data_IF_459874521450
#
_entry.id   IF_459874521450
#
_cell.length_a   1.000
_cell.length_b   1.000
_cell.length_c   1.000
_cell.angle_alpha   90.00
_cell.angle_beta   90.00
_cell.angle_gamma   90.00
#
_symmetry.space_group_name_H-M   'P 1'
#
loop_
_entity.id
_entity.type
_entity.pdbx_description
1 polymer ?
#
# COMPACT_ATOMS: atom_id res chain seq x y z
N UNK A 1 -12.71 5.49 9.87
CA UNK A 1 -13.19 4.83 9.91
C UNK A 1 -11.93 4.51 8.61
N UNK A 2 -11.19 3.61 8.98
CA UNK A 2 -9.96 2.77 8.12
C UNK A 2 -9.94 3.01 6.37
N UNK A 3 -9.28 3.57 6.07
CA UNK A 3 -9.34 3.05 4.40
C UNK A 3 -9.15 1.38 3.61
N UNK A 4 -9.62 1.33 2.99
CA UNK A 4 -9.56 0.06 2.35
C UNK A 4 -9.26 -0.31 0.71
N UNK A 5 -8.11 -0.08 0.89
CA UNK A 5 -7.39 0.20 -0.30
C UNK A 5 -6.53 -1.04 -1.37
N UNK A 6 -7.98 -1.37 -3.02
CA UNK A 6 -6.52 -2.21 -3.25
C UNK A 6 -6.21 -2.16 -4.47
N UNK A 7 -4.73 -2.95 -4.55
CA UNK A 7 -3.98 -3.03 -5.72
C UNK A 7 -4.42 -3.65 -6.62
N UNK A 8 -4.92 -3.53 -7.91
CA UNK A 8 -5.51 -4.26 -9.37
C UNK A 8 -4.60 -3.76 -10.38
N UNK A 9 -4.20 -4.84 -11.03
CA UNK A 9 -3.84 -5.08 -12.58
C UNK A 9 -4.76 -6.14 -13.45
N UNK A 10 -5.08 -6.00 -14.59
CA UNK A 10 -5.06 -6.84 -15.35
C UNK A 10 -3.92 -7.53 -15.83
N UNK A 11 -2.57 -8.16 -15.66
CA UNK A 11 -1.54 -9.05 -15.61
C UNK A 11 -0.21 -9.10 -15.07
N UNK A 12 0.27 -10.19 -14.48
CA UNK A 12 1.16 -10.40 -13.58
C UNK A 12 2.58 -9.98 -13.88
N UNK A 13 2.75 -9.39 -12.52
CA UNK A 13 4.76 -8.90 -12.99
C UNK A 13 4.27 -7.09 -13.12
N UNK A 14 3.18 -6.99 -12.55
CA UNK A 14 3.19 -4.92 -12.69
C UNK A 14 3.83 -4.55 -11.37
N UNK A 15 4.66 -5.51 -10.49
CA UNK A 15 4.82 -4.90 -8.94
C UNK A 15 3.52 -4.02 -8.29
N UNK A 16 2.56 -5.02 -8.23
CA UNK A 16 1.31 -5.08 -7.36
C UNK A 16 1.49 -5.62 -5.74
N UNK A 17 2.16 -6.53 -5.92
CA UNK A 17 2.65 -7.00 -4.24
C UNK A 17 3.60 -6.90 -3.55
N UNK A 18 4.71 -6.46 -4.39
CA UNK A 18 5.63 -5.42 -4.25
C UNK A 18 5.29 -4.07 -3.34
N UNK A 19 4.32 -3.22 -4.41
CA UNK A 19 3.97 -2.02 -4.26
C UNK A 19 2.89 -2.21 -2.78
N UNK A 20 2.04 -3.29 -2.82
CA UNK A 20 1.12 -3.11 -1.21
C UNK A 20 2.25 -4.13 -0.21
N UNK A 21 2.77 -4.00 0.08
CA UNK A 21 4.17 -5.05 1.04
C UNK A 21 5.21 -3.93 1.34
N UNK A 22 5.22 -2.84 0.41
CA UNK A 22 6.52 -1.95 0.56
C UNK A 22 5.69 -0.34 0.85
N UNK A 23 4.37 -0.14 0.70
CA UNK A 23 3.34 0.80 1.59
C UNK A 23 3.19 0.47 2.42
N UNK A 24 2.28 -0.70 2.69
CA UNK A 24 2.25 -0.67 4.16
C UNK A 24 3.54 -1.15 5.24
N UNK A 25 4.55 -1.77 4.59
CA UNK A 25 5.84 -1.75 5.48
C UNK A 25 6.10 0.08 6.11
N UNK A 26 6.35 0.93 5.02
CA UNK A 26 6.43 2.27 4.99
C UNK A 26 5.38 2.83 5.88
N UNK A 27 3.94 2.18 5.37
CA UNK A 27 2.94 2.96 6.69
C UNK A 27 3.23 2.67 8.03
N UNK A 28 3.73 1.40 8.54
CA UNK A 28 3.67 0.68 9.47
C UNK A 28 5.00 1.60 10.48
N UNK A 29 5.99 1.97 9.78
CA UNK A 29 7.07 2.50 10.05
C UNK A 29 6.85 3.91 10.31
N UNK A 30 5.61 4.08 9.68
CA UNK A 30 5.38 5.45 10.01
C UNK A 30 3.95 5.61 11.46
N UNK A 31 3.94 4.63 12.05
CA UNK A 31 2.89 4.50 13.04
C UNK A 31 1.81 3.95 12.70
N UNK A 32 1.29 3.87 11.54
CA UNK A 32 -0.23 3.59 11.02
C UNK A 32 -0.31 1.99 11.57
N UNK A 33 -1.78 2.10 12.36
CA UNK A 33 -2.14 0.35 12.00
C UNK A 33 -2.60 -0.20 10.87
N UNK A 34 -1.48 -1.03 10.01
CA UNK A 34 -1.92 -1.66 8.40
C UNK A 34 -2.12 -3.03 8.62
N UNK A 35 -2.95 -3.45 7.77
CA UNK A 35 -3.44 -4.91 8.10
C UNK A 35 -3.33 -4.89 6.70
N UNK A 36 -2.40 -5.99 5.71
CA UNK A 36 -2.25 -6.16 4.14
C UNK A 36 -2.95 -7.37 4.57
N UNK A 37 -3.98 -7.56 3.24
CA UNK A 37 -4.23 -8.95 2.67
C UNK A 37 -3.93 -9.67 1.34
N UNK A 38 -3.35 -10.73 1.58
CA UNK A 38 -3.20 -11.40 -0.01
C UNK A 38 -4.26 -11.98 -0.36
N UNK A 39 -4.72 -11.69 -1.64
CA UNK A 39 -6.25 -11.95 -2.12
C UNK A 39 -6.04 -12.97 -3.53
N UNK A 40 -4.65 -13.40 -3.47
CA UNK A 40 -4.17 -14.17 -4.68
C UNK A 40 -3.42 -15.37 -4.24
N UNK A 41 -4.27 -16.66 -4.94
CA UNK A 41 -4.13 -17.92 -4.68
C UNK A 41 -2.54 -18.30 -4.59
N UNK A 42 -1.96 -17.37 -4.86
CA UNK A 42 -0.06 -17.68 -5.42
C UNK A 42 0.68 -17.13 -3.70
N UNK A 43 -0.12 -16.56 -3.21
CA UNK A 43 0.30 -16.50 -1.55
C UNK A 43 1.47 -15.60 -1.82
N UNK A 44 1.66 -14.90 -2.57
CA UNK A 44 2.49 -13.91 -2.99
C UNK A 44 3.08 -13.12 -1.96
N UNK A 45 2.30 -11.77 -1.64
CA UNK A 45 2.25 -11.54 -0.69
C UNK A 45 2.46 -11.69 0.77
N UNK A 46 2.10 -13.15 1.24
CA UNK A 46 2.32 -13.96 2.54
C UNK A 46 3.91 -14.12 2.01
N UNK A 47 4.68 -14.31 0.89
CA UNK A 47 5.81 -15.10 1.03
C UNK A 47 6.70 -13.91 0.84
N UNK A 48 6.08 -12.85 0.31
CA UNK A 48 6.93 -11.64 0.36
C UNK A 48 7.81 -11.53 1.83
N UNK A 49 6.34 -11.38 2.60
CA UNK A 49 6.58 -11.08 4.18
C UNK A 49 7.27 -12.78 4.57
N UNK A 50 8.15 -13.32 4.15
CA UNK A 50 8.67 -14.61 5.05
C UNK A 50 8.33 -15.58 5.16
N UNK A 51 6.68 -15.45 4.88
CA UNK A 51 5.85 -17.00 5.71
C UNK A 51 5.56 -17.72 4.60
N UNK A 52 6.10 -19.19 4.88
CA UNK A 52 5.80 -20.08 3.88
C UNK A 52 4.33 -20.28 4.28
N UNK A 53 3.50 -20.42 2.61
CA UNK A 53 2.14 -19.96 2.37
C UNK A 53 1.85 -22.29 2.37
N UNK A 54 2.95 -22.41 2.41
CA UNK A 54 2.57 -24.28 2.60
C UNK A 54 2.35 -24.48 3.95
N UNK A 55 2.90 -24.42 4.76
CA UNK A 55 2.84 -24.60 5.61
C UNK A 55 2.13 -23.76 7.02
N UNK A 56 1.05 -23.16 6.39
CA UNK A 56 -0.10 -22.12 7.46
C UNK A 56 -0.95 -22.54 7.85
N UNK A 57 -1.02 -22.82 8.82
CA UNK A 57 -2.23 -23.52 10.05
C UNK A 57 -3.83 -22.56 9.94
N UNK A 58 -3.33 -21.72 9.23
CA UNK A 58 -4.75 -20.49 9.00
C UNK A 58 -4.29 -19.64 7.96
N UNK A 59 -5.13 -19.61 7.17
CA UNK A 59 -5.37 -18.70 6.03
C UNK A 59 -6.78 -18.16 5.60
N UNK A 60 -6.78 -17.22 4.53
CA UNK A 60 -7.56 -16.61 4.17
C UNK A 60 -8.76 -17.55 3.30
N UNK A 61 -8.51 -18.51 3.12
CA UNK A 61 -9.55 -19.99 2.95
C UNK A 61 -10.69 -20.47 4.00
N UNK A 62 -9.76 -20.34 5.17
CA UNK A 62 -10.59 -20.44 6.26
C UNK A 62 -11.52 -19.51 6.68
N UNK A 63 -11.50 -18.42 6.70
CA UNK A 63 -12.06 -16.87 6.58
C UNK A 63 -13.47 -17.49 5.49
N UNK A 64 -12.83 -17.56 4.33
CA UNK A 64 -14.06 -17.57 3.05
C UNK A 64 -14.67 -18.81 3.41
N UNK A 65 -14.22 -19.90 3.98
CA UNK A 65 -15.14 -20.86 4.31
C UNK A 65 -15.97 -20.89 6.16
N UNK A 66 -15.98 -20.21 6.78
CA UNK A 66 -16.40 -19.55 7.61
C UNK A 66 -15.82 -20.76 8.63
N UNK A 67 -14.63 -21.34 8.63
CA UNK A 67 -14.40 -22.46 9.77
C UNK A 67 -13.36 -21.61 10.76
N UNK A 68 -12.66 -20.36 10.47
CA UNK A 68 -12.08 -19.49 11.66
C UNK A 68 -12.61 -17.70 11.39
N UNK A 69 -12.45 -17.33 12.91
CA UNK A 69 -13.00 -15.63 12.74
C UNK A 69 -11.17 -15.06 11.99
N UNK A 70 -11.45 -13.50 11.91
CA UNK A 70 -9.76 -13.08 11.61
C UNK A 70 -8.85 -13.29 12.30
N UNK A 71 -9.03 -13.04 13.84
CA UNK A 71 -8.31 -12.97 14.94
C UNK A 71 -7.44 -14.43 15.14
N UNK A 72 -8.04 -15.38 14.49
CA UNK A 72 -7.40 -16.75 14.47
C UNK A 72 -6.59 -16.93 13.10
N UNK A 73 -6.73 -16.09 12.24
CA UNK A 73 -6.19 -16.22 10.71
C UNK A 73 -5.22 -14.84 10.57
N UNK A 74 -5.25 -13.77 11.16
CA UNK A 74 -4.53 -12.82 10.79
C UNK A 74 -3.12 -13.09 11.81
N UNK A 75 -1.85 -12.66 11.25
CA UNK A 75 -0.83 -12.90 11.12
C UNK A 75 0.03 -11.32 12.19
N UNK A 76 0.55 -11.38 13.41
CA UNK A 76 1.05 -9.99 13.63
C UNK A 76 2.12 -10.29 13.44
N UNK A 77 2.57 -9.49 12.63
CA UNK A 77 4.17 -9.10 11.85
C UNK A 77 5.31 -8.30 12.72
N UNK A 78 4.56 -7.12 12.95
CA UNK A 78 4.77 -5.93 14.19
C UNK A 78 3.61 -5.43 15.62
N UNK A 79 4.11 -4.46 15.68
CA UNK A 79 3.14 -4.28 16.34
C UNK A 79 2.49 -3.00 15.54
N UNK A 80 2.65 -2.75 14.05
CA UNK A 80 1.95 -1.60 13.43
C UNK A 80 1.44 -2.95 11.84
N UNK A 81 2.02 -3.91 12.06
CA UNK A 81 2.14 -4.81 10.60
C UNK A 81 1.59 -5.66 10.69
N UNK A 82 0.14 -5.79 10.21
CA UNK A 82 -0.23 -7.02 10.59
C UNK A 82 -0.71 -7.72 8.65
N UNK A 83 -0.64 -8.86 8.62
CA UNK A 83 -1.11 -9.97 7.48
C UNK A 83 -2.07 -10.99 7.55
N UNK A 84 -2.97 -10.66 6.87
CA UNK A 84 -4.00 -11.82 6.48
C UNK A 84 -3.31 -12.59 5.00
N UNK A 85 -3.03 -13.86 5.87
CA UNK A 85 -2.26 -14.43 5.15
C UNK A 85 -2.60 -15.35 3.71
N UNK A 86 -2.58 -15.90 2.46
CA UNK A 86 -2.89 -16.95 1.83
C UNK A 86 -2.10 -17.73 1.34
N UNK A 87 -2.88 -18.82 0.64
CA UNK A 87 -2.28 -19.99 -0.10
C UNK A 87 -2.83 -20.59 -1.43
N UNK A 88 -2.23 -21.46 -1.80
CA UNK A 88 -2.62 -22.27 -3.03
C UNK A 88 -4.36 -22.96 -2.96
N UNK A 89 -4.71 -23.17 -2.06
CA UNK A 89 -6.01 -24.32 -1.08
C UNK A 89 -7.37 -23.05 -1.57
N UNK A 90 -6.99 -21.53 -1.65
CA UNK A 90 -7.91 -20.70 -1.84
C UNK A 90 -8.63 -20.96 -3.94
N UNK A 91 -7.65 -21.44 -4.54
CA UNK A 91 -8.26 -21.88 -6.22
C UNK A 91 -8.97 -22.78 -5.70
N UNK A 92 -9.62 -23.49 -4.88
CA UNK A 92 -10.66 -24.58 -4.80
C UNK A 92 -11.81 -23.96 -4.34
N UNK A 93 -11.49 -23.03 -3.08
CA UNK A 93 -12.62 -22.01 -2.64
C UNK A 93 -13.17 -21.42 -3.69
N UNK A 94 -12.16 -20.49 -4.98
CA UNK A 94 -12.83 -19.86 -5.70
C UNK A 94 -13.75 -20.25 -6.86
N UNK A 95 -13.51 -21.54 -7.21
CA UNK A 95 -14.26 -22.82 -7.74
C UNK A 95 -15.77 -23.16 -7.23
N UNK A 96 -15.48 -23.05 -5.57
CA UNK A 96 -16.77 -23.53 -5.07
C UNK A 96 -18.05 -22.27 -4.83
N UNK A 97 -17.39 -20.63 -5.12
CA UNK A 97 -17.59 -20.06 -4.70
C UNK A 97 -18.67 -19.81 -6.30
N UNK A 98 -18.92 -20.16 -6.46
CA UNK A 98 -19.16 -20.38 -8.27
C UNK A 98 -20.78 -20.72 -7.81
N UNK A 99 -21.13 -21.31 -6.78
CA UNK A 99 -22.55 -21.63 -6.45
C UNK A 99 -22.92 -21.03 -5.08
N UNK A 100 -22.41 -20.23 -4.62
CA UNK A 100 -22.80 -19.40 -3.43
C UNK A 100 -23.93 -18.22 -3.54
N UNK A 101 -24.19 -18.16 -3.03
CA UNK A 101 -25.08 -16.66 -2.94
C UNK A 101 -24.21 -15.77 -2.36
N UNK A 102 -24.71 -14.53 -2.52
CA UNK A 102 -24.18 -13.40 -2.62
C UNK A 102 -22.08 -13.48 -2.24
N UNK A 103 -21.91 -14.66 -2.74
CA UNK A 103 -20.51 -14.98 -2.86
C UNK A 103 -19.50 -13.85 -3.20
N UNK A 104 -20.03 -12.17 -3.63
CA UNK A 104 -19.31 -11.23 -3.62
C UNK A 104 -18.83 -10.37 -2.72
N UNK A 105 -19.25 -10.91 -1.52
CA UNK A 105 -19.36 -10.05 -0.43
C UNK A 105 -18.88 -10.34 0.46
N UNK A 106 -18.01 -11.55 0.74
CA UNK A 106 -17.26 -12.50 1.97
C UNK A 106 -16.32 -11.64 2.19
N UNK A 107 -15.36 -11.25 1.42
CA UNK A 107 -14.13 -10.50 2.09
C UNK A 107 -14.76 -9.44 3.21
N UNK A 108 -16.03 -7.97 2.49
CA UNK A 108 -16.26 -7.27 3.13
C UNK A 108 -16.79 -7.61 4.30
N UNK A 109 -17.45 -8.56 4.47
CA UNK A 109 -18.39 -8.92 5.94
C UNK A 109 -17.40 -9.50 6.75
N UNK A 110 -16.03 -9.87 6.34
CA UNK A 110 -14.73 -10.67 7.28
C UNK A 110 -14.00 -9.37 7.65
N UNK A 111 -14.00 -8.10 6.70
CA UNK A 111 -13.15 -6.93 7.38
C UNK A 111 -13.37 -5.91 7.84
N UNK A 112 -14.78 -5.56 7.52
CA UNK A 112 -15.92 -4.69 7.76
C UNK A 112 -15.68 -4.26 9.63
N UNK A 113 -16.15 -5.20 10.22
CA UNK A 113 -15.94 -5.99 11.68
C UNK A 113 -14.72 -4.53 12.19
N UNK A 114 -13.74 -5.41 11.28
CA UNK A 114 -12.57 -4.71 11.84
C UNK A 114 -12.09 -3.40 11.24
N UNK A 115 -12.63 -2.94 10.55
CA UNK A 115 -12.69 -1.62 9.43
C UNK A 115 -11.96 -0.47 10.45
N UNK A 116 -12.25 -0.65 11.89
CA UNK A 116 -12.15 0.56 12.89
C UNK A 116 -10.47 0.29 13.63
N UNK A 117 -10.20 -1.20 13.52
CA UNK A 117 -8.68 -1.08 14.16
C UNK A 117 -7.58 -0.74 13.71
N UNK A 118 -7.69 -0.69 11.84
CA UNK A 118 -6.74 -0.44 11.17
C UNK A 118 -6.89 1.21 10.47
N UNK A 119 -5.73 1.89 10.82
CA UNK A 119 -5.95 3.14 9.81
C UNK A 119 -5.98 2.59 8.20
N UNK A 120 -5.21 1.81 7.67
CA UNK A 120 -4.70 1.30 6.53
C UNK A 120 -5.31 -0.46 6.30
N UNK A 121 -6.39 -0.56 5.36
CA UNK A 121 -6.16 -2.02 4.74
C UNK A 121 -5.55 -2.23 3.70
N UNK A 122 -4.67 -2.57 2.82
CA UNK A 122 -4.20 -2.57 1.65
C UNK A 122 -4.84 -4.18 1.02
N UNK A 123 -5.24 -4.18 0.13
CA UNK A 123 -5.11 -5.44 -0.44
C UNK A 123 -4.49 -5.96 -1.88
N UNK A 124 -3.68 -7.00 -1.79
CA UNK A 124 -3.40 -7.83 -2.78
C UNK A 124 -3.74 -8.31 -3.68
N UNK A 125 -4.27 -7.82 -4.71
CA UNK A 125 -5.58 -8.26 -5.48
C UNK A 125 -4.56 -9.41 -6.38
N UNK A 126 -5.24 -10.92 -6.80
CA UNK A 126 -4.83 -11.34 -8.06
C UNK A 126 -4.97 -10.80 -9.79
N UNK A 127 -4.13 -11.36 -10.76
CA UNK A 127 -4.03 -10.88 -11.42
C UNK A 127 -5.41 -11.03 -12.77
N UNK A 128 -6.44 -11.90 -12.30
CA UNK A 128 -7.33 -12.23 -13.34
C UNK A 128 -8.34 -11.26 -12.73
N UNK A 129 -9.06 -10.75 -13.37
CA UNK A 129 -10.29 -9.88 -12.59
C UNK A 129 -12.01 -10.69 -12.59
N UNK A 130 -11.11 -11.98 -11.50
CA UNK A 130 -12.34 -12.93 -11.12
C UNK A 130 -13.30 -12.59 -9.97
N UNK A 131 -13.91 -13.64 -9.33
CA UNK A 131 -14.40 -13.55 -8.06
C UNK A 131 -13.86 -12.74 -7.14
N UNK A 132 -12.63 -12.68 -7.16
CA UNK A 132 -11.33 -12.90 -5.97
C UNK A 132 -11.21 -11.44 -5.95
N UNK A 133 -10.76 -10.59 -7.27
CA UNK A 133 -10.69 -9.48 -7.13
C UNK A 133 -12.39 -8.52 -7.59
N UNK A 134 -13.37 -9.10 -7.37
CA UNK A 134 -14.54 -8.76 -7.56
C UNK A 134 -14.45 -8.85 -5.87
N UNK A 135 -14.46 -9.52 -4.91
CA UNK A 135 -14.54 -9.59 -3.70
C UNK A 135 -13.76 -8.38 -2.95
N UNK A 136 -12.43 -7.95 -3.20
CA UNK A 136 -11.23 -7.19 -2.73
C UNK A 136 -11.82 -5.78 -3.09
N UNK A 137 -12.72 -5.23 -4.51
CA UNK A 137 -13.33 -4.24 -4.73
C UNK A 137 -14.46 -3.97 -3.94
N UNK A 138 -15.48 -4.89 -3.76
CA UNK A 138 -16.79 -4.92 -2.99
C UNK A 138 -16.08 -4.84 -1.58
N UNK A 139 -15.12 -5.19 -0.58
CA UNK A 139 -14.68 -4.70 0.27
C UNK A 139 -14.08 -3.08 0.53
N UNK A 140 -13.53 -2.47 -0.64
CA UNK A 140 -12.41 -1.45 -0.78
C UNK A 140 -13.37 -0.62 -0.47
N UNK A 141 -12.80 0.46 -0.24
CA UNK A 141 -13.28 1.98 -0.15
C UNK A 141 -12.90 2.40 -1.69
N UNK A 142 -11.52 2.11 -2.10
CA UNK A 142 -10.90 2.81 -3.22
C UNK A 142 -10.11 1.68 -3.52
N UNK A 143 -9.67 1.81 -4.47
CA UNK A 143 -8.39 1.60 -5.60
C UNK A 143 -7.52 2.23 -6.06
N UNK A 144 -6.24 1.24 -6.58
CA UNK A 144 -5.03 2.23 -7.05
C UNK A 144 -4.81 1.09 -8.21
N UNK A 145 -4.29 1.66 -9.33
CA UNK A 145 -3.77 0.78 -10.34
C UNK A 145 -2.32 0.49 -10.21
N UNK A 146 -1.40 -0.13 -10.15
CA UNK A 146 -0.44 -0.43 -10.41
C UNK A 146 0.12 -0.13 -12.14
N UNK A 147 0.65 0.16 -12.75
CA UNK A 147 1.20 0.22 -14.11
C UNK A 147 2.45 0.31 -14.59
N UNK A 148 2.85 -0.74 -14.93
CA UNK A 148 4.65 -0.96 -15.61
C UNK A 148 4.76 -1.20 -17.06
N UNK A 149 5.51 -0.12 -17.37
CA UNK A 149 5.61 0.36 -19.12
C UNK A 149 5.68 -0.62 -19.92
N UNK A 150 6.07 -1.60 -19.78
CA UNK A 150 6.14 -2.78 -20.85
C UNK A 150 5.23 -3.52 -20.99
N UNK A 151 4.00 -3.35 -19.84
CA UNK A 151 2.60 -4.02 -20.47
C UNK A 151 1.65 -3.42 -20.38
N UNK A 152 1.73 -1.80 -21.07
CA UNK A 152 0.91 -1.11 -21.21
C UNK A 152 0.07 -0.95 -22.59
N UNK A 153 -0.30 -1.99 -23.15
CA UNK A 153 -1.84 -1.41 -24.05
C UNK A 153 -2.91 -0.99 -23.13
N UNK A 154 -3.48 0.44 -23.98
CA UNK A 154 -4.74 0.75 -23.40
C UNK A 154 -5.83 -0.26 -23.21
N UNK A 155 -5.60 -1.88 -24.25
CA UNK A 155 -6.03 -2.75 -24.26
C UNK A 155 -6.63 -3.58 -22.58
N UNK A 156 -5.48 -3.45 -21.90
CA UNK A 156 -5.71 -3.69 -20.48
C UNK A 156 -6.25 -2.90 -19.56
N UNK A 157 -6.55 -1.67 -19.57
CA UNK A 157 -7.33 -0.90 -18.92
C UNK A 157 -9.28 -0.84 -19.07
N UNK A 158 -9.36 -1.42 -20.17
CA UNK A 158 -10.61 -1.32 -20.68
C UNK A 158 -11.61 -2.54 -19.54
N UNK A 159 -11.12 -3.97 -19.45
CA UNK A 159 -11.41 -4.76 -18.82
C UNK A 159 -12.06 -4.11 -17.66
N UNK A 160 -10.69 -3.92 -16.87
CA UNK A 160 -10.92 -3.05 -15.17
C UNK A 160 -11.84 -2.25 -15.31
N UNK A 161 -12.00 -1.15 -16.42
CA UNK A 161 -12.89 -0.15 -15.95
C UNK A 161 -14.57 -1.19 -16.00
N UNK A 162 -14.65 -1.87 -16.68
CA UNK A 162 -15.84 -2.60 -17.38
C UNK A 162 -16.24 -3.40 -15.85
N UNK A 163 -15.08 -3.90 -15.26
CA UNK A 163 -15.43 -4.48 -13.85
C UNK A 163 -15.91 -3.45 -12.99
N UNK A 164 -15.32 -2.70 -12.81
CA UNK A 164 -14.97 -1.56 -11.85
C UNK A 164 -16.60 -0.97 -11.99
N UNK A 165 -16.79 -0.65 -13.13
CA UNK A 165 -18.33 0.08 -13.24
C UNK A 165 -19.09 -0.51 -12.84
N UNK A 166 -19.12 -1.93 -13.45
CA UNK A 166 -20.29 -3.43 -12.95
C UNK A 166 -20.07 -3.08 -11.06
N UNK A 167 -18.94 -3.54 -10.30
CA UNK A 167 -18.59 -3.84 -8.85
C UNK A 167 -19.57 -2.30 -8.89
N UNK A 168 -19.11 -0.74 -8.98
CA UNK A 168 -19.84 0.40 -8.35
C UNK A 168 -21.01 0.28 -8.14
N UNK A 169 -21.59 -0.22 -9.78
CA UNK A 169 -23.36 0.08 -10.14
C UNK A 169 -24.00 -0.81 -8.59
N UNK A 170 -23.53 -2.23 -9.04
CA UNK A 170 -24.38 -3.15 -8.49
C UNK A 170 -24.25 -3.49 -6.97
N UNK A 171 -22.59 -3.49 -6.60
CA UNK A 171 -22.37 -4.12 -5.53
C UNK A 171 -21.57 -3.45 -4.13
N UNK A 172 -21.08 -2.05 -4.49
CA UNK A 172 -20.37 -0.77 -4.21
C UNK A 172 -20.20 0.19 -4.76
N UNK A 173 -21.44 0.77 -3.96
CA UNK A 173 -21.39 2.57 -4.83
C UNK A 173 -20.54 3.76 -4.38
N UNK A 174 -19.65 3.46 -2.78
CA UNK A 174 -18.87 3.94 -2.09
C UNK A 174 -17.65 4.11 -3.09
N UNK A 175 -17.60 2.65 -4.22
CA UNK A 175 -15.68 2.48 -4.59
C UNK A 175 -14.94 3.45 -5.51
N UNK A 176 -14.50 4.06 -4.73
CA UNK A 176 -13.55 5.10 -6.08
C UNK A 176 -12.34 4.63 -6.27
N UNK A 177 -12.41 4.81 -7.35
CA UNK A 177 -10.93 4.87 -8.35
C UNK A 177 -9.93 6.53 -7.78
N UNK A 178 -8.59 5.85 -6.93
CA UNK A 178 -8.20 6.40 -6.71
C UNK A 178 -6.75 6.91 -7.36
N UNK A 179 -5.92 6.07 -7.93
CA UNK A 179 -5.46 6.64 -8.72
C UNK A 179 -4.09 5.95 -9.67
N UNK A 180 -3.34 5.88 -10.10
CA UNK A 180 -2.21 4.69 -10.73
C UNK A 180 -1.14 5.12 -10.15
N UNK A 181 -0.30 4.22 -10.17
CA UNK A 181 1.31 4.40 -9.51
C UNK A 181 2.12 3.78 -10.71
N UNK A 182 2.54 4.08 -11.50
CA UNK A 182 3.43 3.72 -11.93
C UNK A 182 4.94 3.02 -11.73
N UNK A 183 5.23 1.55 -11.74
CA UNK A 183 6.09 1.00 -11.55
C UNK A 183 7.03 0.31 -12.63
N UNK A 184 8.23 -0.20 -11.84
CA UNK A 184 9.22 -0.69 -13.09
C UNK A 184 9.88 0.19 -14.31
N UNK A 185 9.55 1.56 -13.91
CA UNK A 185 10.00 2.41 -14.72
C UNK A 185 11.30 2.74 -15.17
N UNK A 186 12.14 2.72 -16.54
CA UNK A 186 12.93 3.16 -16.79
C UNK A 186 12.73 4.87 -17.44
N UNK A 187 13.12 5.84 -17.16
CA UNK A 187 12.73 7.27 -17.85
C UNK A 187 14.39 7.64 -18.87
N UNK A 188 14.96 6.49 -18.50
CA UNK A 188 15.53 6.73 -20.15
C UNK A 188 15.55 6.06 -21.30
N UNK A 189 14.51 5.03 -20.97
CA UNK A 189 14.03 4.63 -22.16
C UNK A 189 12.79 5.73 -22.78
N UNK A 190 12.59 5.71 -24.03
CA UNK A 190 11.36 6.48 -24.79
C UNK A 190 10.22 5.70 -24.77
N UNK A 191 10.20 4.34 -24.09
CA UNK A 191 8.65 3.58 -23.86
C UNK A 191 8.63 3.80 -22.87
N UNK A 192 8.89 3.87 -21.66
CA UNK A 192 8.65 4.45 -20.71
C UNK A 192 8.11 6.32 -20.41
N UNK A 193 8.54 6.69 -21.05
CA UNK A 193 8.08 8.19 -21.40
C UNK A 193 6.74 8.21 -22.44
N UNK A 194 6.56 7.52 -22.85
CA UNK A 194 5.39 7.65 -24.34
C UNK A 194 4.49 7.03 -23.26
N UNK A 195 4.47 6.02 -22.30
CA UNK A 195 3.70 4.86 -21.27
C UNK A 195 3.01 6.68 -20.65
N UNK A 196 3.81 7.10 -19.99
CA UNK A 196 4.11 8.18 -18.44
C UNK A 196 2.95 9.12 -19.37
N UNK A 197 3.42 9.49 -20.61
CA UNK A 197 2.25 10.61 -21.76
C UNK A 197 0.68 10.20 -21.79
N UNK A 198 0.66 8.75 -21.80
CA UNK A 198 -0.32 8.03 -22.27
C UNK A 198 -1.65 8.40 -20.96
N UNK A 199 -0.90 8.15 -19.75
CA UNK A 199 -1.32 8.10 -18.62
C UNK A 199 -1.63 9.23 -17.80
N UNK A 200 -1.35 9.99 -18.64
CA UNK A 200 -0.91 11.64 -18.02
C UNK A 200 -2.48 12.47 -18.58
N UNK A 201 -2.74 11.62 -19.83
CA UNK A 201 -3.51 12.13 -20.61
C UNK A 201 -4.79 11.55 -20.22
N UNK A 202 -5.08 10.18 -19.87
CA UNK A 202 -5.71 9.94 -19.73
C UNK A 202 -6.32 9.65 -18.06
N UNK A 203 -5.53 9.95 -17.11
CA UNK A 203 -5.51 9.98 -15.78
C UNK A 203 -4.72 11.34 -14.59
N UNK A 204 -5.19 12.44 -15.58
CA UNK A 204 -4.32 13.94 -15.29
C UNK A 204 -4.38 14.09 -13.66
N UNK A 205 -5.53 13.51 -12.97
CA UNK A 205 -5.71 14.07 -11.41
C UNK A 205 -5.52 12.77 -10.86
N UNK A 206 -5.19 12.12 -11.45
CA UNK A 206 -5.06 10.52 -10.80
C UNK A 206 -3.84 9.75 -10.54
N UNK A 207 -2.88 10.52 -11.65
CA UNK A 207 -1.86 9.41 -11.95
C UNK A 207 -0.38 10.21 -10.62
N UNK A 208 -0.14 9.10 -9.58
CA UNK A 208 0.99 9.42 -8.73
C UNK A 208 2.28 10.37 -9.81
N UNK A 209 2.92 11.64 -9.08
CA UNK A 209 3.73 12.12 -9.77
C UNK A 209 5.09 10.91 -9.43
N UNK A 210 4.68 10.30 -8.12
CA UNK A 210 5.96 9.41 -7.89
C UNK A 210 6.21 8.36 -8.30
N UNK A 211 7.28 7.28 -8.77
CA UNK A 211 7.12 5.97 -9.44
C UNK A 211 7.96 4.99 -8.73
N UNK A 212 8.00 3.99 -9.45
CA UNK A 212 8.91 2.74 -8.54
C UNK A 212 9.80 2.92 -9.99
N UNK A 213 11.45 2.62 -9.79
CA UNK A 213 11.91 2.52 -10.71
C UNK A 213 12.67 0.54 -10.34
N UNK A 214 13.07 0.06 -11.97
CA UNK A 214 13.31 -1.56 -11.40
C UNK A 214 14.47 -1.24 -10.45
N UNK A 215 14.54 -2.13 -10.02
CA UNK A 215 15.57 -2.31 -8.46
C UNK A 215 15.78 -3.86 -8.09
N UNK A 216 16.98 -4.11 -8.01
CA UNK A 216 17.71 -5.45 -7.82
C UNK A 216 16.81 -6.16 -6.63
N UNK A 217 17.10 -4.84 -5.13
CA UNK A 217 17.40 -4.30 -4.27
C UNK A 217 15.82 -4.71 -3.95
N UNK A 218 14.35 -4.70 -4.55
CA UNK A 218 13.21 -4.74 -4.77
C UNK A 218 13.11 -6.56 -4.51
N UNK A 219 14.17 -7.11 -5.60
CA UNK A 219 14.05 -8.34 -5.69
C UNK A 219 14.57 -9.56 -4.90
N UNK A 220 15.38 -8.82 -4.05
CA UNK A 220 16.18 -9.51 -2.86
C UNK A 220 15.28 -9.13 -1.77
N UNK A 221 14.82 -8.10 -1.45
CA UNK A 221 14.50 -8.33 -0.45
C UNK A 221 13.02 -9.17 -0.29
N UNK A 222 12.55 -9.26 -1.21
CA UNK A 222 11.14 -10.14 -1.89
C UNK A 222 11.82 -11.60 -1.47
N UNK A 223 12.81 -11.92 -1.72
CA UNK A 223 13.05 -13.13 -1.87
C UNK A 223 13.42 -13.59 -0.39
N UNK A 224 14.45 -12.51 0.68
CA UNK A 224 14.33 -12.56 1.87
C UNK A 224 13.24 -11.89 2.65
N UNK A 225 12.22 -12.60 2.56
CA UNK A 225 10.96 -11.87 3.52
C UNK A 225 11.28 -10.71 4.16
N UNK A 226 11.26 -9.82 3.51
CA UNK A 226 11.70 -8.40 3.80
C UNK A 226 10.85 -7.41 2.79
N UNK A 227 10.34 -6.37 4.16
CA UNK A 227 9.98 -5.30 2.94
C UNK A 227 11.09 -4.00 2.52
N UNK A 228 11.46 -3.49 1.21
CA UNK A 228 12.89 -3.04 1.25
C UNK A 228 13.33 -2.04 1.75
N UNK A 229 12.71 -1.37 3.17
CA UNK A 229 13.16 -0.55 4.38
C UNK A 229 13.88 -1.42 4.97
N UNK A 230 13.19 -2.88 5.37
CA UNK A 230 14.50 -3.90 6.39
C UNK A 230 15.49 -4.37 5.39
N UNK A 231 15.29 -4.82 4.23
CA UNK A 231 16.34 -5.14 3.44
C UNK A 231 17.45 -4.13 3.21
N UNK A 232 17.35 -2.68 2.72
CA UNK A 232 18.44 -2.09 1.97
C UNK A 232 17.56 -0.54 1.63
N UNK A 233 17.41 0.12 3.31
CA UNK A 233 17.25 1.28 3.53
C UNK A 233 17.36 2.22 2.82
N UNK A 234 18.75 2.13 2.19
CA UNK A 234 19.41 3.00 1.38
C UNK A 234 18.92 3.00 -0.32
N UNK A 235 18.67 1.76 -0.58
CA UNK A 235 18.51 1.52 -1.96
C UNK A 235 17.85 2.58 -2.64
N UNK A 236 17.49 2.36 -4.07
CA UNK A 236 16.94 3.40 -4.61
C UNK A 236 15.39 3.03 -4.75
N UNK A 237 15.34 1.79 -4.42
CA UNK A 237 13.59 1.01 -4.30
C UNK A 237 12.98 1.82 -3.06
N UNK A 238 13.69 2.01 -1.92
CA UNK A 238 13.31 2.19 -0.58
C UNK A 238 13.02 4.03 -0.78
N UNK A 239 13.65 4.65 -1.75
CA UNK A 239 13.93 5.95 -1.84
C UNK A 239 12.10 5.96 -3.01
N UNK A 240 12.66 5.29 -3.97
CA UNK A 240 11.22 5.43 -5.25
C UNK A 240 9.65 4.76 -4.11
N UNK A 241 9.72 3.74 -3.15
CA UNK A 241 8.41 3.55 -2.24
C UNK A 241 8.11 4.24 -1.47
N UNK A 242 9.21 5.15 -0.47
CA UNK A 242 8.94 6.39 0.42
C UNK A 242 8.05 7.42 -0.11
N UNK A 243 8.67 7.71 -1.55
CA UNK A 243 8.10 8.98 -2.12
C UNK A 243 6.48 8.44 -2.59
N UNK A 244 6.22 7.37 -3.06
CA UNK A 244 5.06 6.76 -3.38
C UNK A 244 4.30 6.67 -2.24
N UNK A 245 4.58 6.23 -1.28
CA UNK A 245 3.97 5.87 -0.13
C UNK A 245 3.65 7.66 0.60
N UNK A 246 4.47 8.25 0.48
CA UNK A 246 4.38 9.99 0.68
C UNK A 246 2.81 10.76 -0.03
N UNK A 247 3.23 10.20 -1.11
CA UNK A 247 1.90 11.01 -2.08
C UNK A 247 1.00 10.27 -1.89
N UNK A 248 0.60 8.68 -1.37
CA UNK A 248 -0.35 8.04 -0.89
C UNK A 248 -0.95 8.71 0.11
N UNK A 249 -0.15 8.69 1.25
CA UNK A 249 -0.23 9.81 2.73
C UNK A 249 -1.21 10.76 2.40
N UNK A 250 -0.81 11.78 1.37
CA UNK A 250 -1.25 13.10 1.14
C UNK A 250 -2.70 13.41 0.34
N UNK A 251 -2.40 11.92 -0.36
CA UNK A 251 -3.46 11.68 -1.05
C UNK A 251 -5.30 11.40 0.25
N UNK A 252 -4.86 10.63 1.09
CA UNK A 252 -5.91 10.07 1.85
C UNK A 252 -6.39 10.89 3.01
N UNK A 253 -5.95 12.15 3.50
CA UNK A 253 -6.65 13.09 4.29
C UNK A 253 -6.05 12.60 5.58
N UNK A 254 -6.00 11.17 6.34
CA UNK A 254 -6.09 11.36 7.64
C UNK A 254 -4.28 12.04 8.33
N UNK A 255 -3.31 11.75 7.28
CA UNK A 255 -2.21 12.35 7.01
C UNK A 255 -2.01 13.86 7.04
N UNK A 256 -2.90 14.42 6.85
CA UNK A 256 -3.51 16.15 6.72
C UNK A 256 -3.65 16.56 8.15
N UNK A 257 -4.69 15.83 8.54
CA UNK A 257 -5.14 16.40 10.00
C UNK A 257 -3.48 15.95 10.83
N UNK A 258 -3.27 14.61 11.03
CA UNK A 258 -2.32 14.28 11.83
C UNK A 258 -1.13 14.79 11.65
N UNK A 259 -0.63 15.05 10.02
CA UNK A 259 0.67 16.02 9.92
C UNK A 259 0.54 17.69 10.37
N UNK A 260 -0.63 18.00 10.21
CA UNK A 260 -1.26 19.51 10.59
C UNK A 260 -1.15 19.41 12.61
N UNK A 261 -1.65 18.21 13.06
CA UNK A 261 -1.80 17.75 14.96
C UNK A 261 -0.32 18.28 15.26
N UNK A 262 0.92 17.29 14.18
CA UNK A 262 2.34 17.36 15.12
C UNK A 262 3.07 18.60 13.99
N UNK A 263 2.94 19.43 13.35
CA UNK A 263 3.11 20.39 12.82
C UNK A 263 2.63 21.74 13.78
N UNK A 264 1.44 21.43 14.59
CA UNK A 264 1.43 22.30 15.42
C UNK A 264 1.71 22.33 16.68
N UNK A 265 1.90 20.66 17.11
CA UNK A 265 2.64 20.52 18.51
C UNK A 265 4.48 20.67 18.17
N UNK A 266 4.71 20.34 16.99
CA UNK A 266 5.84 20.97 16.60
C UNK A 266 5.94 22.55 16.96
N UNK A 267 5.52 23.28 16.56
CA UNK A 267 5.18 24.88 16.72
C UNK A 267 5.04 24.86 18.24
N UNK A 268 4.64 24.17 18.84
CA UNK A 268 4.59 25.19 20.73
C UNK A 268 5.73 24.47 21.41
N UNK A 269 6.31 23.44 20.75
CA UNK A 269 7.63 23.53 21.89
C UNK A 269 8.77 24.77 21.44
N UNK A 270 9.39 24.76 22.67
CA UNK A 270 10.40 25.82 23.17
C UNK A 270 11.47 25.40 21.68
N UNK A 271 11.89 26.70 21.26
CA UNK A 271 13.24 26.31 20.11
C UNK A 271 13.97 25.42 20.60
N UNK A 272 15.08 25.52 22.00
CA UNK A 272 15.52 24.62 22.15
C UNK A 272 15.39 23.04 21.71
N UNK A 273 13.63 22.46 21.82
CA UNK A 273 13.48 21.23 21.49
C UNK A 273 13.35 20.89 20.16
N UNK A 274 12.74 22.37 19.68
CA UNK A 274 12.48 22.21 17.99
C UNK A 274 13.85 21.46 17.47
N UNK A 275 14.92 22.42 17.66
CA UNK A 275 16.47 22.32 17.20
C UNK A 275 16.60 20.66 17.48
N UNK A 276 16.79 20.37 18.56
CA UNK A 276 17.07 18.74 19.58
C UNK A 276 16.25 17.90 18.44
N UNK A 277 15.18 17.85 18.19
CA UNK A 277 14.25 16.86 17.20
C UNK A 277 14.51 17.04 15.85
N UNK A 278 14.74 18.29 15.41
CA UNK A 278 15.16 18.49 14.01
C UNK A 278 16.80 17.69 13.69
N UNK A 279 17.46 18.02 14.85
CA UNK A 279 18.94 17.47 14.58
C UNK A 279 18.73 15.60 14.66
N UNK A 280 17.65 15.35 15.56
CA UNK A 280 17.53 14.05 15.44
C UNK A 280 16.69 13.23 13.92
N UNK A 281 15.89 13.84 13.86
CA UNK A 281 15.17 13.57 12.53
C UNK A 281 16.05 13.65 11.50
N UNK A 282 17.24 14.77 11.26
CA UNK A 282 18.18 14.51 10.38
C UNK A 282 18.97 13.14 10.15
N UNK A 283 19.71 13.07 11.82
CA UNK A 283 20.63 11.99 11.88
C UNK A 283 19.96 10.52 11.16
N UNK A 284 18.15 10.83 11.52
CA UNK A 284 17.79 9.37 10.59
C UNK A 284 17.80 9.16 9.19
N UNK A 285 17.36 10.59 8.61
CA UNK A 285 17.23 10.41 6.97
C UNK A 285 18.36 9.38 6.46
N UNK A 286 18.28 9.08 5.19
CA UNK A 286 19.41 8.18 4.89
C UNK A 286 20.48 8.99 4.04
N UNK A 287 21.79 8.56 3.81
CA UNK A 287 22.92 9.10 3.62
C UNK A 287 22.51 9.69 2.42
N UNK A 288 21.84 9.30 1.54
CA UNK A 288 21.29 10.53 -0.11
C UNK A 288 20.08 11.49 0.33
N UNK A 289 19.38 11.19 1.39
CA UNK A 289 18.56 12.51 1.64
C UNK A 289 19.51 13.66 2.14
N UNK A 290 20.35 13.10 3.37
CA UNK A 290 21.35 13.95 4.07
C UNK A 290 21.90 15.31 2.80
N UNK A 291 22.71 14.66 1.87
CA UNK A 291 24.08 15.00 1.37
C UNK A 291 22.76 16.02 0.20
N UNK A 292 21.69 15.54 0.00
CA UNK A 292 20.52 16.67 -0.71
C UNK A 292 20.17 17.40 -0.05
N UNK A 293 19.66 17.70 1.08
CA UNK A 293 19.75 18.44 2.17
C UNK A 293 20.25 19.65 2.35
N UNK A 294 21.78 19.09 2.36
CA UNK A 294 23.25 20.19 2.73
C UNK A 294 23.60 20.37 1.22
N UNK A 295 22.97 19.96 0.16
CA UNK A 295 23.74 20.53 -1.16
C UNK A 295 22.01 22.08 -1.63
N UNK A 296 21.31 20.99 -1.66
CA UNK A 296 19.63 21.39 -1.81
C UNK A 296 18.71 22.07 -1.50
N UNK A 297 18.65 22.50 -0.53
CA UNK A 297 17.77 23.32 1.18
C UNK A 297 16.43 23.63 0.42
N UNK A 298 16.35 23.42 -0.77
CA UNK A 298 15.23 24.01 -1.57
C UNK A 298 14.52 22.92 -2.24
N UNK A 299 14.37 21.72 -2.16
CA UNK A 299 14.29 20.19 -2.57
C UNK A 299 13.13 20.19 -1.87
N UNK A 300 11.56 20.34 -2.34
CA UNK A 300 10.59 20.04 -1.85
C UNK A 300 10.17 18.43 -1.27
N UNK A 301 10.87 17.54 -1.98
CA UNK A 301 11.17 15.99 -1.79
C UNK A 301 11.69 15.66 -0.54
N UNK A 302 12.95 16.27 -0.13
CA UNK A 302 13.88 16.45 0.73
C UNK A 302 13.71 16.55 2.57
N UNK A 303 12.90 17.93 2.12
CA UNK A 303 12.26 18.72 2.94
C UNK A 303 10.94 18.05 3.37
N UNK A 304 10.20 17.15 2.83
CA UNK A 304 9.01 16.35 3.18
C UNK A 304 9.66 15.04 3.82
N UNK A 305 10.69 14.65 3.65
CA UNK A 305 11.26 13.30 4.58
C UNK A 305 11.97 13.97 5.70
N UNK A 306 12.44 14.85 5.75
CA UNK A 306 12.48 15.94 6.69
C UNK A 306 11.81 16.00 8.11
N UNK A 307 10.54 16.46 7.94
CA UNK A 307 9.13 16.49 8.27
C UNK A 307 8.73 15.11 8.67
N UNK A 308 8.62 14.44 7.67
CA UNK A 308 8.41 13.16 8.16
C UNK A 308 9.62 12.28 9.34
N UNK A 309 10.25 12.13 9.30
CA UNK A 309 11.53 11.75 10.15
C UNK A 309 11.00 12.65 11.69
N UNK A 310 10.71 13.77 11.68
CA UNK A 310 10.56 14.95 12.46
C UNK A 310 9.04 14.29 13.10
N UNK A 311 8.11 14.14 12.27
CA UNK A 311 7.10 13.94 12.91
C UNK A 311 7.09 12.05 13.78
N UNK A 312 7.85 11.41 13.57
CA UNK A 312 7.78 10.26 13.80
C UNK A 312 8.33 10.49 15.48
N UNK A 313 9.31 11.32 15.81
CA UNK A 313 9.77 11.72 16.68
C UNK A 313 8.43 12.16 17.32
N UNK A 314 7.51 13.01 17.63
CA UNK A 314 6.43 13.90 17.91
C UNK A 314 5.06 13.01 17.79
N UNK A 315 5.09 11.78 17.77
CA UNK A 315 3.88 10.88 17.35
C UNK A 315 4.74 9.80 18.82
N UNK A 316 5.87 10.07 19.24
CA UNK A 316 6.36 9.16 20.46
C UNK A 316 5.75 9.72 21.50
N UNK A 317 6.52 11.55 21.23
CA UNK A 317 6.50 12.16 22.70
C UNK A 317 4.59 12.07 23.03
N UNK A 318 3.96 13.01 21.75
CA UNK A 318 2.52 13.11 21.80
C UNK A 318 1.58 12.45 20.93
N UNK A 319 1.43 11.02 21.13
CA UNK A 319 0.65 10.44 20.58
C UNK A 319 -0.48 11.35 20.14
N UNK A 320 -0.74 10.83 18.81
CA UNK A 320 -2.00 11.17 17.71
C UNK A 320 -3.23 10.47 17.80
N UNK A 321 -4.07 10.90 19.23
CA UNK A 321 -5.50 10.26 19.95
C UNK A 321 -6.44 10.80 19.01
N UNK A 322 -7.41 10.38 17.79
CA UNK A 322 -8.61 10.65 17.00
C UNK A 322 -9.61 10.75 18.26
N UNK A 323 -9.22 12.51 17.99
CA UNK A 323 -10.72 12.75 19.27
C UNK A 323 -12.11 11.81 18.48
N UNK A 324 -12.57 11.09 19.02
CA UNK A 324 -13.95 10.42 18.90
C UNK A 324 -15.15 11.69 19.07
N UNK A 325 -15.08 12.56 17.83
CA UNK A 325 -16.60 13.57 18.21
C UNK A 325 -17.92 12.42 17.52
#
# INVERSE_FOLDING_TARGET
MGQIVSFIIQKGGCGKTTTTVNIGGYLATQGYKVLTVDMDPQGNLTQHFGYDSDSLEACLTDLFMQRKNLQEVVIKRDENLHILPNNISMTDVEFSLFKSLSREYILRDVLHPVQHDYDFILIDCPPNLGILSVNALVASTEFIMTVAPEFFPMKAIKPLYDTYSRVKSQLNRTLRFKGVVMTLADFRTRHSQEVRKVLERNFPQRLYKAYVRNSVSLKEASSMGKTIFEYDPQSIGAFDYQNVAEEFLLDHGPARQKMAYYEEAFQQLPEEKQTQILEYARSRLSSFNKSRLDDLGEDDAVQSALVIERNKVLERLFPYRHQTG
#
